data_IF_281230655109
#
_entry.id   IF_281230655109
#
_cell.length_a   1.000
_cell.length_b   1.000
_cell.length_c   1.000
_cell.angle_alpha   90.00
_cell.angle_beta   90.00
_cell.angle_gamma   90.00
#
_symmetry.space_group_name_H-M   'P 1'
#
loop_
_entity.id
_entity.type
_entity.pdbx_description
1 polymer ?
#
# COMPACT_ATOMS: atom_id res chain seq x y z
N UNK A 1 21.23 -11.52 6.18
CA UNK A 1 20.21 -11.09 7.10
C UNK A 1 18.69 -11.63 6.32
N UNK A 2 18.03 -12.42 7.06
CA UNK A 2 16.71 -12.71 6.84
C UNK A 2 15.66 -11.94 6.34
N UNK A 3 14.46 -11.66 5.65
CA UNK A 3 13.15 -10.81 5.70
C UNK A 3 12.79 -10.79 6.73
N UNK A 4 12.50 -11.68 7.74
CA UNK A 4 11.62 -11.49 8.57
C UNK A 4 12.35 -10.78 10.01
N UNK A 5 14.07 -10.93 10.49
CA UNK A 5 14.60 -10.23 10.75
C UNK A 5 15.15 -8.57 10.34
N UNK A 6 14.66 -8.36 9.06
CA UNK A 6 14.55 -6.94 8.75
C UNK A 6 13.22 -6.42 9.26
N UNK A 7 11.89 -7.30 8.93
CA UNK A 7 11.10 -6.75 9.25
C UNK A 7 10.57 -6.54 10.71
N UNK A 8 10.87 -6.92 11.45
CA UNK A 8 10.95 -7.16 12.78
C UNK A 8 11.86 -6.33 13.61
N UNK A 9 13.42 -5.74 13.06
CA UNK A 9 13.98 -4.65 13.26
C UNK A 9 12.80 -3.54 13.19
N UNK A 10 12.63 -3.06 11.49
CA UNK A 10 12.06 -1.73 10.71
C UNK A 10 10.31 -1.64 12.15
N UNK A 11 9.97 -2.36 12.38
CA UNK A 11 8.71 -2.56 13.50
C UNK A 11 9.13 -2.09 15.00
N UNK A 12 10.39 -2.74 15.16
CA UNK A 12 10.67 -1.73 16.37
C UNK A 12 11.51 -0.12 16.35
N UNK A 13 11.77 0.17 15.48
CA UNK A 13 12.22 0.79 15.14
C UNK A 13 11.14 2.27 15.06
N UNK A 14 10.20 1.64 13.93
CA UNK A 14 8.87 2.70 13.63
C UNK A 14 8.11 3.00 15.35
N UNK A 15 7.86 1.42 16.41
CA UNK A 15 7.11 1.88 17.17
C UNK A 15 7.70 2.70 18.79
N UNK A 16 9.24 2.70 18.28
CA UNK A 16 9.82 3.05 19.57
C UNK A 16 9.92 4.43 19.03
N UNK A 17 9.62 5.19 17.92
CA UNK A 17 9.15 6.72 17.23
C UNK A 17 10.43 6.62 16.78
N UNK A 18 12.06 6.27 16.20
CA UNK A 18 12.97 6.01 16.28
C UNK A 18 12.90 6.70 14.06
N UNK A 19 11.66 6.01 13.92
CA UNK A 19 11.79 5.95 12.23
C UNK A 19 10.30 6.48 12.56
N UNK A 20 9.79 7.87 11.94
CA UNK A 20 8.98 8.52 11.77
C UNK A 20 8.31 8.63 10.44
N UNK A 21 9.36 8.71 9.12
CA UNK A 21 9.03 8.41 8.03
C UNK A 21 9.82 7.01 7.47
N UNK A 22 9.53 6.26 6.88
CA UNK A 22 10.35 5.22 5.65
C UNK A 22 9.24 5.32 4.37
N UNK A 23 10.99 5.74 3.47
CA UNK A 23 10.83 5.68 1.91
C UNK A 23 11.09 4.22 1.54
N UNK A 24 10.08 3.47 0.76
CA UNK A 24 10.80 2.55 -0.46
C UNK A 24 10.76 2.20 -1.53
N UNK A 25 12.02 2.84 -2.04
CA UNK A 25 12.30 3.17 -3.69
C UNK A 25 13.27 1.59 -4.16
N UNK A 26 13.15 1.72 -5.14
CA UNK A 26 13.52 0.61 -6.38
C UNK A 26 13.12 0.67 -7.41
N UNK A 27 13.72 -0.28 -8.27
CA UNK A 27 13.25 -0.63 -9.96
C UNK A 27 11.77 -0.96 -10.33
N UNK A 28 11.43 -0.67 -11.29
CA UNK A 28 10.20 -1.73 -11.61
C UNK A 28 9.82 -2.72 -11.09
N UNK A 29 8.68 -3.06 -11.16
CA UNK A 29 8.34 -4.85 -10.75
C UNK A 29 9.20 -5.38 -9.53
N UNK A 30 10.06 -4.78 -8.79
CA UNK A 30 11.08 -5.42 -7.70
C UNK A 30 10.57 -5.93 -6.58
N UNK A 31 8.99 -5.74 -6.06
CA UNK A 31 8.20 -6.32 -4.81
C UNK A 31 8.12 -5.04 -3.86
N UNK A 32 8.09 -3.56 -4.43
CA UNK A 32 8.33 -2.48 -3.21
C UNK A 32 6.67 -2.59 -2.65
N UNK A 33 5.58 -2.35 -3.46
CA UNK A 33 4.56 -2.05 -2.91
C UNK A 33 4.02 -3.63 -1.98
N UNK A 34 4.57 -4.90 -3.03
CA UNK A 34 4.45 -6.38 -1.40
C UNK A 34 5.00 -5.94 -0.42
N UNK A 35 6.18 -5.45 -0.08
CA UNK A 35 6.93 -5.10 1.29
C UNK A 35 6.33 -4.29 1.68
N UNK A 36 5.66 -3.41 0.73
CA UNK A 36 5.54 -2.12 2.07
C UNK A 36 3.96 -2.48 2.32
N UNK A 37 3.55 -3.71 1.85
CA UNK A 37 1.94 -3.76 2.20
C UNK A 37 2.42 -5.08 3.63
N UNK A 38 3.31 -5.64 3.41
CA UNK A 38 3.93 -6.53 4.65
C UNK A 38 3.75 -6.08 5.65
N UNK A 39 5.41 -4.95 5.62
CA UNK A 39 5.51 -4.27 6.57
C UNK A 39 4.42 -3.27 7.48
N UNK A 40 3.36 -2.71 6.37
CA UNK A 40 1.99 -2.22 7.00
C UNK A 40 1.18 -3.32 8.11
N UNK A 41 0.75 -4.93 7.23
CA UNK A 41 0.49 -6.04 8.08
C UNK A 41 1.10 -6.36 9.39
N UNK A 42 2.49 -5.63 9.65
CA UNK A 42 3.32 -6.04 10.78
C UNK A 42 3.12 -5.04 11.70
N UNK A 43 2.71 -4.07 11.36
CA UNK A 43 2.22 -2.43 12.02
C UNK A 43 0.55 -2.47 12.46
N UNK A 44 0.82 -1.78 13.43
CA UNK A 44 -0.77 -1.22 14.34
C UNK A 44 -1.38 -0.36 13.36
N UNK A 45 -2.17 -0.49 12.19
CA UNK A 45 -2.62 0.79 11.37
C UNK A 45 -3.09 1.83 12.11
N UNK A 46 -3.75 1.95 13.23
CA UNK A 46 -3.82 2.95 13.97
C UNK A 46 -2.49 3.91 14.18
N UNK A 47 -1.44 3.15 14.49
CA UNK A 47 -0.27 4.44 14.67
C UNK A 47 0.50 4.82 13.30
N UNK A 48 0.15 3.92 12.02
CA UNK A 48 0.91 4.68 11.16
C UNK A 48 0.18 4.85 10.07
N UNK A 49 1.11 5.82 8.96
CA UNK A 49 -0.08 5.75 7.54
C UNK A 49 0.62 5.01 6.37
N UNK A 50 0.40 4.59 5.26
CA UNK A 50 0.40 4.16 4.25
C UNK A 50 0.18 5.07 3.45
N UNK A 51 1.88 5.63 2.63
CA UNK A 51 1.69 6.44 1.38
C UNK A 51 1.87 6.05 -0.31
N UNK A 52 0.87 5.48 -0.46
CA UNK A 52 1.71 4.88 -2.24
C UNK A 52 1.99 6.32 -3.50
N UNK A 53 2.88 6.69 -3.61
CA UNK A 53 3.52 7.33 -4.33
C UNK A 53 3.34 7.20 -5.84
N UNK A 54 2.67 6.19 -6.30
CA UNK A 54 2.61 5.87 -7.51
C UNK A 54 1.71 6.19 -8.31
N UNK A 55 2.35 7.31 -9.36
CA UNK A 55 0.59 8.17 -9.91
C UNK A 55 0.37 7.02 -10.88
N UNK A 56 -0.35 5.82 -10.61
CA UNK A 56 -0.87 4.55 -11.62
C UNK A 56 -1.95 3.97 -10.07
N UNK A 57 -1.19 4.09 -9.21
CA UNK A 57 -2.66 3.38 -8.41
C UNK A 57 -3.80 3.98 -7.41
N UNK A 58 -4.71 3.78 -8.65
CA UNK A 58 -6.35 4.29 -8.52
C UNK A 58 -6.52 2.85 -7.45
N UNK A 59 -6.79 2.86 -5.98
CA UNK A 59 -7.71 2.64 -5.32
C UNK A 59 -9.07 2.47 -5.80
N UNK A 60 -9.48 1.32 -6.63
CA UNK A 60 -11.11 1.16 -6.93
C UNK A 60 -11.82 2.22 -7.23
N UNK A 61 -11.27 2.52 -8.51
CA UNK A 61 -12.53 3.13 -9.53
C UNK A 61 -12.84 2.70 -11.16
N UNK A 62 -12.92 1.11 -10.73
CA UNK A 62 -13.60 0.57 -11.93
C UNK A 62 -14.50 1.14 -12.22
N UNK A 63 -15.56 2.10 -12.38
CA UNK A 63 -16.69 2.63 -12.86
C UNK A 63 -17.45 1.24 -13.50
N UNK A 64 -18.11 0.28 -13.13
CA UNK A 64 -19.13 -0.47 -13.40
C UNK A 64 -20.02 0.39 -13.71
N UNK A 65 -19.89 0.72 -15.66
CA UNK A 65 -20.89 1.00 -16.52
C UNK A 65 -22.05 -0.05 -16.23
N UNK A 66 -22.52 -0.06 -15.18
CA UNK A 66 -24.00 -0.51 -14.77
C UNK A 66 -25.28 0.81 -15.08
N UNK A 67 -25.91 1.17 -16.73
CA UNK A 67 -26.87 0.62 -16.40
C UNK A 67 -27.40 0.73 -18.14
N UNK A 68 -27.56 -0.13 -18.74
CA UNK A 68 -28.85 -0.10 -20.63
C UNK A 68 -29.82 0.69 -19.63
N UNK A 69 -29.69 1.65 -20.17
CA UNK A 69 -30.78 2.94 -20.80
C UNK A 69 -31.37 1.83 -22.03
N UNK A 70 -32.42 1.19 -21.72
CA UNK A 70 -33.26 1.02 -23.08
C UNK A 70 -33.77 1.98 -23.82
N UNK A 71 -33.25 1.90 -25.08
CA UNK A 71 -34.19 3.05 -26.08
C UNK A 71 -35.50 3.14 -26.34
N UNK A 72 -36.28 3.71 -26.36
CA UNK A 72 -37.49 4.01 -27.36
C UNK A 72 -38.34 3.39 -26.99
N UNK A 73 -39.69 3.78 -26.43
CA UNK A 73 -40.33 4.74 -26.91
C UNK A 73 -41.29 4.85 -28.45
N UNK A 74 -41.85 4.04 -28.45
CA UNK A 74 -43.21 4.11 -29.69
C UNK A 74 -44.42 3.27 -28.98
#
# INVERSE_FOLDING_TARGET
MKKKDLVDQLVSEIETGKVRTLGIYGHGASGKSTFAQELYQALDSTTVNLLETDPYITSGRAESKGDSQSASGA
#
